data_IF_646652842711
#
_entry.id   IF_646652842711
#
_cell.length_a   1.000
_cell.length_b   1.000
_cell.length_c   1.000
_cell.angle_alpha   90.00
_cell.angle_beta   90.00
_cell.angle_gamma   90.00
#
_symmetry.space_group_name_H-M   'P 1'
#
loop_
_entity.id
_entity.type
_entity.pdbx_description
1 polymer ?
#
# COMPACT_ATOMS: atom_id res chain seq x y z
N UNK A 1 -1.40 -24.53 4.88
CA UNK A 1 -0.85 -23.24 5.16
C UNK A 1 -1.78 -22.34 4.46
N UNK A 2 -2.75 -21.35 4.97
CA UNK A 2 -3.62 -20.58 4.23
C UNK A 2 -2.41 -19.04 3.98
N UNK A 3 -2.16 -18.93 3.15
CA UNK A 3 -1.41 -17.70 2.36
C UNK A 3 -1.89 -16.51 2.61
N UNK A 4 -2.09 -15.50 3.37
CA UNK A 4 -2.74 -14.40 3.45
C UNK A 4 -2.99 -13.58 2.58
N UNK A 5 -3.04 -14.23 1.70
CA UNK A 5 -3.60 -13.42 -0.38
C UNK A 5 -5.05 -13.35 -0.36
N UNK A 6 -6.19 -14.51 -0.25
CA UNK A 6 -6.78 -15.07 -0.57
C UNK A 6 -8.09 -14.12 -0.31
N UNK A 7 -7.99 -12.82 0.59
CA UNK A 7 -8.69 -11.69 0.64
C UNK A 7 -8.30 -10.23 -0.28
N UNK A 8 -7.49 -10.19 -0.59
CA UNK A 8 -7.10 -9.00 -1.45
C UNK A 8 -8.52 -8.89 -2.33
N UNK A 9 -9.34 -8.65 -2.64
CA UNK A 9 -10.57 -8.66 -3.47
C UNK A 9 -9.74 -7.89 -4.77
N UNK A 10 -9.10 -8.20 -5.56
CA UNK A 10 -8.41 -7.83 -6.75
C UNK A 10 -9.01 -8.64 -7.63
N UNK A 11 -9.20 -8.47 -8.97
CA UNK A 11 -9.29 -9.66 -9.98
C UNK A 11 -7.86 -9.53 -10.62
N UNK A 12 -7.33 -11.20 -10.43
CA UNK A 12 -6.02 -11.50 -10.76
C UNK A 12 -5.86 -12.15 -12.49
N UNK A 13 -5.42 -11.33 -13.34
CA UNK A 13 -5.48 -12.19 -14.48
C UNK A 13 -4.60 -13.44 -14.26
N UNK A 14 -4.79 -14.39 -15.50
CA UNK A 14 -3.56 -15.53 -15.67
C UNK A 14 -2.44 -15.36 -15.54
N UNK A 15 -1.72 -15.55 -14.68
CA UNK A 15 -0.49 -15.38 -14.62
C UNK A 15 0.30 -13.93 -13.71
N UNK A 16 -0.56 -13.12 -13.12
CA UNK A 16 -0.44 -11.85 -12.19
C UNK A 16 -0.79 -12.49 -10.70
N UNK A 17 -0.22 -11.77 -9.62
CA UNK A 17 -0.14 -12.14 -8.43
C UNK A 17 -0.43 -10.64 -7.49
N UNK A 18 -1.46 -11.25 -6.55
CA UNK A 18 -2.02 -9.88 -5.63
C UNK A 18 -0.64 -9.44 -5.30
N UNK A 19 -0.08 -8.03 -4.81
CA UNK A 19 0.67 -7.17 -4.38
C UNK A 19 -0.02 -5.99 -3.83
N UNK A 20 0.56 -6.07 -2.10
CA UNK A 20 0.14 -4.58 -1.84
C UNK A 20 1.09 -3.64 -1.65
N UNK A 21 0.43 -2.73 -1.66
CA UNK A 21 0.73 -1.12 -2.34
C UNK A 21 1.39 -0.41 -0.84
N UNK A 22 0.74 -0.92 0.08
CA UNK A 22 1.16 -0.59 1.46
C UNK A 22 1.60 -1.98 1.99
N UNK A 23 2.65 -2.81 2.07
CA UNK A 23 3.34 -3.80 2.81
C UNK A 23 2.67 -4.02 4.00
N UNK A 24 1.91 -5.76 4.18
CA UNK A 24 1.71 -5.86 5.16
C UNK A 24 2.72 -5.18 6.79
N UNK A 25 3.81 -6.05 6.36
CA UNK A 25 4.97 -5.82 7.36
C UNK A 25 5.36 -4.51 7.52
N UNK A 26 4.86 -2.95 6.49
CA UNK A 26 4.46 -1.85 7.03
C UNK A 26 3.37 -1.37 7.85
N UNK A 27 1.73 -1.76 7.51
CA UNK A 27 1.24 -1.63 7.92
C UNK A 27 1.13 -2.30 9.35
N UNK A 28 1.67 -2.92 9.64
CA UNK A 28 1.67 -3.91 11.00
C UNK A 28 2.44 -3.12 11.91
N UNK A 29 3.80 -2.03 11.61
CA UNK A 29 4.40 -1.02 12.06
C UNK A 29 4.40 0.07 12.28
N UNK A 30 4.18 0.86 11.42
CA UNK A 30 4.42 1.72 10.93
C UNK A 30 3.04 2.69 12.09
N UNK A 31 3.40 3.82 12.87
CA UNK A 31 2.31 4.45 13.73
C UNK A 31 0.65 4.91 12.67
N UNK A 32 1.13 5.50 11.90
CA UNK A 32 0.14 6.57 10.74
C UNK A 32 -0.98 5.04 10.54
N UNK A 33 -0.43 4.05 10.29
CA UNK A 33 -0.94 2.63 9.61
C UNK A 33 -1.91 2.34 10.60
N UNK A 34 -1.02 2.34 12.23
CA UNK A 34 -1.79 1.32 13.27
C UNK A 34 -3.00 2.58 13.70
N UNK A 35 -2.56 3.65 13.61
CA UNK A 35 -3.54 4.72 13.50
C UNK A 35 -5.46 4.48 13.00
N UNK A 36 -4.93 4.27 12.00
CA UNK A 36 -5.87 4.75 10.84
C UNK A 36 -6.43 3.09 10.96
N UNK A 37 -5.98 2.19 11.33
CA UNK A 37 -6.49 0.62 11.58
C UNK A 37 -7.32 0.87 12.91
N UNK A 38 -6.64 1.34 13.92
CA UNK A 38 -7.36 0.91 15.12
C UNK A 38 -8.03 2.02 15.25
N UNK A 39 -8.23 3.30 14.88
CA UNK A 39 -9.23 4.26 15.15
C UNK A 39 -9.99 5.23 13.69
N UNK A 40 -9.64 4.55 12.57
CA UNK A 40 -10.60 5.34 11.35
C UNK A 40 -11.54 5.08 11.12
N UNK A 41 -12.48 5.72 10.55
CA UNK A 41 -14.16 5.45 10.20
C UNK A 41 -14.64 5.31 8.76
N UNK A 42 -14.45 4.37 8.14
CA UNK A 42 -14.33 3.21 8.86
C UNK A 42 -12.87 2.76 9.17
N UNK A 43 -12.76 1.33 9.94
CA UNK A 43 -11.11 1.46 10.21
C UNK A 43 -10.29 0.62 8.60
N UNK A 44 -9.32 1.34 8.58
CA UNK A 44 -8.73 0.88 7.18
C UNK A 44 -8.13 -0.61 7.58
N UNK A 45 -8.29 -1.11 6.47
CA UNK A 45 -8.12 -2.55 6.25
C UNK A 45 -7.10 -2.71 5.45
N UNK A 46 -5.58 -3.46 5.71
CA UNK A 46 -4.70 -3.60 4.56
C UNK A 46 -4.98 -4.61 3.97
N UNK A 47 -5.88 -5.45 3.73
CA UNK A 47 -6.47 -6.14 3.03
C UNK A 47 -7.27 -5.91 1.98
N UNK A 48 -8.00 -4.19 2.18
CA UNK A 48 -8.55 -3.83 1.41
C UNK A 48 -8.19 -3.57 -0.24
N UNK A 49 -9.67 -3.75 -1.36
CA UNK A 49 -9.23 -4.19 -2.48
C UNK A 49 -8.55 -2.59 -2.71
N UNK A 50 -8.54 -1.59 -2.34
CA UNK A 50 -7.51 -0.11 -3.08
C UNK A 50 -6.18 -0.58 -2.73
N UNK A 51 -5.49 -0.75 -1.61
CA UNK A 51 -4.26 -1.72 -1.37
C UNK A 51 -3.96 -2.76 -2.23
N UNK A 52 -4.97 -3.09 -3.27
CA UNK A 52 -4.16 -4.40 -3.91
C UNK A 52 -3.47 -4.11 -4.87
N UNK A 53 -2.44 -4.55 -5.65
CA UNK A 53 -2.63 -4.41 -7.16
C UNK A 53 -1.94 -6.12 -7.82
N UNK A 54 -2.14 -6.02 -9.04
CA UNK A 54 -2.44 -7.15 -9.79
C UNK A 54 -0.79 -7.25 -10.52
N UNK A 55 0.30 -7.53 -9.73
CA UNK A 55 1.71 -7.54 -10.95
C UNK A 55 1.77 -8.49 -11.41
N UNK A 56 2.89 -8.47 -12.54
CA UNK A 56 3.27 -9.50 -13.08
C UNK A 56 3.66 -10.88 -12.51
N UNK A 57 3.61 -11.94 -12.25
CA UNK A 57 4.21 -13.61 -11.53
C UNK A 57 5.49 -13.58 -12.51
N UNK A 58 5.56 -13.50 -13.85
CA UNK A 58 7.10 -13.59 -14.58
C UNK A 58 7.50 -12.59 -15.25
N UNK A 59 8.79 -12.88 -15.86
CA UNK A 59 8.89 -11.60 -16.86
C UNK A 59 8.25 -11.16 -18.22
N UNK A 60 8.04 -13.05 -18.28
CA UNK A 60 7.15 -12.84 -19.97
C UNK A 60 6.33 -12.12 -19.71
N UNK A 61 5.39 -12.18 -18.74
CA UNK A 61 4.28 -11.25 -18.40
C UNK A 61 4.81 -9.65 -18.81
N UNK A 62 5.71 -9.31 -18.35
CA UNK A 62 5.53 -7.56 -18.19
C UNK A 62 5.80 -6.97 -19.21
N UNK A 63 5.98 -7.45 -20.65
CA UNK A 63 5.60 -7.05 -21.56
C UNK A 63 4.29 -6.22 -21.90
N UNK A 64 3.30 -7.25 -21.44
CA UNK A 64 1.85 -7.20 -21.33
C UNK A 64 1.44 -5.59 -20.60
N UNK A 65 1.64 -5.51 -19.33
CA UNK A 65 1.64 -4.48 -18.63
C UNK A 65 2.27 -3.18 -18.37
N UNK A 66 3.82 -3.82 -18.92
CA UNK A 66 4.95 -2.28 -18.39
C UNK A 66 5.18 -2.63 -16.31
N UNK A 67 4.14 -3.31 -15.84
CA UNK A 67 4.48 -3.07 -14.57
C UNK A 67 5.78 -4.10 -13.88
N UNK A 68 6.19 -3.70 -12.90
CA UNK A 68 7.13 -4.89 -12.45
C UNK A 68 6.91 -6.34 -12.09
N UNK A 69 7.72 -7.03 -12.15
CA UNK A 69 7.27 -8.44 -11.81
C UNK A 69 7.27 -8.37 -10.65
N UNK A 70 6.69 -8.99 -9.83
CA UNK A 70 6.00 -9.75 -8.22
C UNK A 70 7.21 -10.69 -8.24
N UNK A 71 8.70 -9.89 -7.68
CA UNK A 71 9.90 -10.84 -7.27
C UNK A 71 10.22 -10.28 -6.14
N UNK A 72 9.41 -11.11 -5.26
CA UNK A 72 10.04 -11.57 -3.79
C UNK A 72 10.49 -10.03 -2.92
N UNK A 73 10.93 -10.02 -1.67
CA UNK A 73 11.34 -9.22 -0.89
C UNK A 73 12.01 -7.85 -1.58
N UNK A 74 11.18 -6.66 -2.25
CA UNK A 74 11.09 -5.56 -2.29
C UNK A 74 11.68 -4.59 -1.36
N UNK A 75 12.94 -4.51 -0.55
CA UNK A 75 13.33 -3.96 0.45
C UNK A 75 13.59 -2.37 -0.22
N UNK A 76 13.94 -2.11 -1.31
CA UNK A 76 13.81 -0.89 -1.73
C UNK A 76 12.46 -0.33 -1.54
N UNK A 77 11.15 -1.16 -2.26
CA UNK A 77 9.67 -0.48 -2.52
C UNK A 77 9.39 -0.30 -0.69
N UNK A 78 9.67 -1.48 0.13
CA UNK A 78 9.23 -1.28 0.97
C UNK A 78 9.85 -0.26 1.89
N UNK A 79 10.99 0.07 1.75
CA UNK A 79 11.59 1.40 2.30
C UNK A 79 10.49 2.76 1.75
N UNK A 80 10.24 2.79 0.30
CA UNK A 80 9.95 3.88 -0.24
C UNK A 80 8.31 4.05 0.39
N UNK A 81 7.47 2.67 0.83
CA UNK A 81 6.19 3.01 0.82
C UNK A 81 6.42 3.26 2.83
N UNK A 82 7.25 2.73 3.60
CA UNK A 82 8.06 3.11 5.33
C UNK A 82 8.13 5.23 5.03
N UNK A 83 8.98 5.55 4.26
CA UNK A 83 9.09 6.96 4.11
C UNK A 83 7.64 7.95 3.45
N UNK A 84 7.08 7.26 2.66
CA UNK A 84 5.56 8.22 1.95
C UNK A 84 4.47 8.14 2.88
N UNK A 85 4.82 6.95 4.21
CA UNK A 85 3.84 7.37 5.43
C UNK A 85 4.47 7.95 6.52
N UNK A 86 5.85 8.21 6.05
CA UNK A 86 6.64 8.71 7.36
C UNK A 86 6.46 10.50 7.14
N UNK A 87 6.50 11.06 5.74
CA UNK A 87 6.06 12.08 5.10
C UNK A 87 4.66 12.24 5.56
N UNK A 88 3.93 11.67 5.47
CA UNK A 88 2.50 11.76 5.72
C UNK A 88 2.10 11.74 7.35
N UNK A 89 2.40 11.08 7.86
CA UNK A 89 2.67 11.54 9.24
C UNK A 89 3.34 12.52 9.81
N UNK A 90 4.14 13.26 9.51
CA UNK A 90 5.44 14.22 9.64
C UNK A 90 4.03 15.56 9.62
N UNK A 91 3.65 15.56 8.09
CA UNK A 91 2.46 16.30 7.91
C UNK A 91 0.90 16.34 8.62
N UNK A 92 0.68 15.27 9.02
CA UNK A 92 -0.45 15.37 9.99
C UNK A 92 -0.37 15.50 11.11
N UNK A 93 1.23 15.28 11.94
CA UNK A 93 1.83 16.03 13.34
C UNK A 93 1.41 16.91 13.51
N UNK A 94 2.01 17.80 12.24
CA UNK A 94 2.58 19.30 12.16
C UNK A 94 1.43 20.44 11.96
N UNK A 95 0.24 19.58 11.05
CA UNK A 95 -1.46 20.28 11.27
C UNK A 95 -2.05 20.03 12.51
N UNK A 96 -1.90 18.70 13.11
CA UNK A 96 -3.27 18.68 14.43
C UNK A 96 -2.48 18.44 15.70
N UNK A 97 -0.85 18.40 15.61
CA UNK A 97 -0.69 18.41 16.88
C UNK A 97 -0.30 16.63 17.95
N UNK A 98 -0.46 15.98 16.88
CA UNK A 98 -0.11 15.21 17.16
C UNK A 98 -0.46 13.79 16.79
N UNK A 99 -0.43 12.39 15.85
CA UNK A 99 -1.02 11.57 15.50
C UNK A 99 -2.39 11.26 16.44
N UNK A 100 -2.20 11.02 17.41
CA UNK A 100 -3.62 10.81 18.55
C UNK A 100 -4.62 11.96 18.39
N UNK A 101 -4.52 12.85 17.91
CA UNK A 101 -5.23 14.36 17.46
C UNK A 101 -5.97 14.49 15.73
N UNK A 102 -5.40 13.53 15.51
CA UNK A 102 -5.63 13.63 13.73
C UNK A 102 -7.23 12.68 13.92
N UNK A 103 -8.36 13.31 13.46
CA UNK A 103 -9.63 12.75 12.92
C UNK A 103 -9.98 11.63 12.10
N UNK A 104 -10.65 10.66 12.85
CA UNK A 104 -10.62 9.23 12.09
C UNK A 104 -11.04 9.44 10.48
N UNK A 105 -11.81 9.63 10.07
CA UNK A 105 -11.59 10.55 8.80
C UNK A 105 -10.25 10.76 7.77
N UNK A 106 -9.50 11.61 8.33
CA UNK A 106 -8.26 11.94 8.03
C UNK A 106 -7.30 10.69 7.87
N UNK A 107 -7.39 10.47 9.14
CA UNK A 107 -6.62 8.82 8.94
C UNK A 107 -7.01 8.04 7.74
N UNK A 108 -8.38 7.81 7.78
CA UNK A 108 -8.86 7.11 6.61
C UNK A 108 -8.48 7.79 5.26
N UNK A 109 -8.43 9.20 4.82
CA UNK A 109 -8.49 9.70 3.90
C UNK A 109 -6.80 9.70 3.35
N UNK A 110 -6.47 9.74 3.87
CA UNK A 110 -4.58 9.87 4.28
C UNK A 110 -4.31 8.67 3.34
N UNK A 111 -4.86 7.56 4.52
CA UNK A 111 -4.31 5.75 3.97
C UNK A 111 -4.74 5.79 2.48
N UNK A 112 -5.95 6.55 1.67
CA UNK A 112 -6.57 6.07 0.39
C UNK A 112 -5.66 7.12 -0.34
N UNK A 113 -5.35 8.32 -0.25
CA UNK A 113 -4.44 8.87 -0.76
C UNK A 113 -2.90 8.46 -1.16
N UNK A 114 -2.23 7.67 0.06
CA UNK A 114 -1.19 7.00 0.09
C UNK A 114 -1.25 5.51 -0.85
N UNK A 115 -2.51 5.14 -1.20
CA UNK A 115 -2.58 3.67 -1.44
C UNK A 115 -2.61 4.76 -3.29
N UNK A 116 -3.30 5.31 -3.52
CA UNK A 116 -2.98 6.53 -5.00
C UNK A 116 -1.97 6.75 -5.31
N UNK A 117 -1.07 7.23 -4.30
CA UNK A 117 0.44 7.54 -4.33
C UNK A 117 1.12 6.30 -5.25
N UNK A 118 1.28 5.64 -4.17
CA UNK A 118 1.97 4.52 -4.52
C UNK A 118 1.51 3.35 -5.57
N UNK A 119 0.31 3.54 -5.97
CA UNK A 119 0.15 2.88 -7.35
C UNK A 119 0.95 3.87 -8.31
N UNK A 120 0.55 4.86 -8.63
CA UNK A 120 0.65 5.64 -9.17
C UNK A 120 2.68 5.96 -9.58
N UNK A 121 3.37 5.92 -8.57
CA UNK A 121 4.85 5.63 -8.51
C UNK A 121 5.48 4.52 -9.15
N UNK A 122 4.32 3.62 -9.01
CA UNK A 122 4.91 1.86 -9.82
C UNK A 122 4.11 1.88 -11.60
N UNK A 123 3.44 3.08 -11.60
CA UNK A 123 3.30 3.52 -12.93
C UNK A 123 4.42 3.83 -13.65
N UNK A 124 4.71 5.54 -12.78
CA UNK A 124 6.11 5.98 -13.46
C UNK A 124 7.22 5.07 -13.45
N UNK A 125 7.19 4.22 -13.01
CA UNK A 125 8.79 3.19 -12.85
C UNK A 125 8.50 1.95 -13.73
N UNK A 126 7.61 1.83 -15.12
CA UNK A 126 8.06 1.56 -16.25
C UNK A 126 8.93 1.54 -17.27
N UNK A 127 9.33 0.33 -17.08
CA UNK A 127 10.41 0.86 -18.11
C UNK A 127 9.85 1.05 -19.71
N UNK A 128 10.31 2.17 -20.12
CA UNK A 128 10.08 2.87 -21.30
C UNK A 128 10.13 1.47 -22.80
#
# INVERSE_FOLDING_TARGET
MSSQMEKVGISLPEGFQAHHLIPDEVARTHPLAQAARARGVPPWDVDNPDNGIALPGSPEKVGTTGLPVHRGSHRGYTYHARDALKTAQDALEAQYGGLDKVPPEVLVQTMKTLEKQLRADLDERRPS
#
